data_IF_328772654941
#
_entry.id   IF_328772654941
#
_cell.length_a   1.000
_cell.length_b   1.000
_cell.length_c   1.000
_cell.angle_alpha   90.00
_cell.angle_beta   90.00
_cell.angle_gamma   90.00
#
_symmetry.space_group_name_H-M   'P 1'
#
loop_
_entity.id
_entity.type
_entity.pdbx_description
1 polymer ?
#
# COMPACT_ATOMS: atom_id res chain seq x y z
N UNK A 1 16.26 11.12 -32.45
CA UNK A 1 15.43 10.46 -31.38
C UNK A 1 15.88 10.19 -29.49
N UNK A 2 15.77 10.70 -29.00
CA UNK A 2 15.99 10.26 -27.49
C UNK A 2 14.86 9.03 -27.12
N UNK A 3 15.27 7.99 -27.25
CA UNK A 3 15.26 6.90 -26.11
C UNK A 3 14.58 7.28 -25.08
N UNK A 4 13.09 7.22 -24.59
CA UNK A 4 12.64 7.18 -23.16
C UNK A 4 12.74 6.29 -22.35
N UNK A 5 14.37 6.06 -22.10
CA UNK A 5 14.87 5.05 -21.27
C UNK A 5 14.38 5.02 -19.61
N UNK A 6 14.35 4.09 -19.54
CA UNK A 6 13.31 3.72 -17.77
C UNK A 6 13.99 4.59 -16.85
N UNK A 7 13.26 5.80 -16.18
CA UNK A 7 13.83 6.57 -15.29
C UNK A 7 14.06 5.78 -13.76
N UNK A 8 13.44 5.05 -13.60
CA UNK A 8 13.44 3.82 -12.05
C UNK A 8 12.85 2.48 -12.65
N UNK A 9 12.99 1.43 -11.93
CA UNK A 9 12.63 0.40 -11.58
C UNK A 9 12.37 0.21 -9.51
N UNK A 10 10.84 -0.69 -10.10
CA UNK A 10 10.41 -0.74 -8.36
C UNK A 10 10.02 -1.96 -8.35
N UNK A 11 10.20 -2.46 -7.20
CA UNK A 11 9.87 -4.21 -6.41
C UNK A 11 8.88 -3.65 -5.63
N UNK A 12 7.79 -4.32 -6.06
CA UNK A 12 6.15 -4.46 -5.10
C UNK A 12 5.97 -5.85 -4.32
N UNK A 13 6.44 -5.76 -3.35
CA UNK A 13 5.96 -6.95 -1.78
C UNK A 13 4.24 -6.61 -1.60
N UNK A 14 3.38 -7.34 -2.25
CA UNK A 14 2.40 -7.89 -2.22
C UNK A 14 2.54 -8.69 -0.71
N UNK A 15 2.36 -8.82 0.76
CA UNK A 15 2.58 -9.96 1.50
C UNK A 15 0.97 -10.14 2.22
N UNK A 16 1.33 -11.15 2.91
CA UNK A 16 0.12 -11.93 3.63
C UNK A 16 -0.37 -10.60 4.57
N UNK A 17 0.32 -10.48 5.24
CA UNK A 17 0.00 -9.57 6.84
C UNK A 17 0.58 -7.81 5.81
N UNK A 18 1.43 -7.73 5.45
CA UNK A 18 1.99 -6.09 5.16
C UNK A 18 2.18 -6.21 3.68
N UNK A 19 2.22 -4.73 3.11
CA UNK A 19 2.69 -4.40 1.39
C UNK A 19 3.73 -3.81 1.94
N UNK A 20 4.36 -3.47 0.79
CA UNK A 20 5.44 -2.43 0.75
C UNK A 20 6.30 -2.77 -0.78
N UNK A 21 7.43 -1.65 -0.75
CA UNK A 21 7.85 -1.47 -2.15
C UNK A 21 9.36 -0.65 -2.06
N UNK A 22 9.77 -1.30 -2.84
CA UNK A 22 11.38 -0.35 -2.89
C UNK A 22 11.64 0.24 -4.33
N UNK A 23 12.44 1.03 -4.28
CA UNK A 23 12.60 1.32 -5.41
C UNK A 23 13.93 1.90 -5.65
N UNK A 24 14.48 2.08 -7.09
CA UNK A 24 15.73 2.49 -7.82
C UNK A 24 15.43 3.15 -8.85
N UNK A 25 16.07 4.93 -8.66
CA UNK A 25 16.10 5.77 -10.26
C UNK A 25 17.46 5.73 -10.95
N UNK A 26 17.07 5.43 -11.75
CA UNK A 26 17.89 5.08 -12.99
C UNK A 26 19.10 6.13 -12.76
N UNK A 27 18.95 7.68 -11.91
CA UNK A 27 20.20 8.17 -11.87
C UNK A 27 20.81 8.01 -10.33
N UNK A 28 20.32 7.22 -9.95
CA UNK A 28 21.05 6.91 -8.52
C UNK A 28 22.09 5.50 -8.61
N UNK A 29 21.04 4.79 -9.32
CA UNK A 29 22.05 3.00 -9.80
C UNK A 29 22.82 3.76 -10.68
N UNK A 30 23.25 4.47 -11.43
CA UNK A 30 24.30 4.68 -12.28
C UNK A 30 25.34 5.30 -11.71
N UNK A 31 25.05 5.93 -10.33
CA UNK A 31 26.27 6.60 -9.36
C UNK A 31 26.56 5.32 -8.61
N UNK A 32 25.48 4.65 -7.83
CA UNK A 32 25.39 3.59 -6.88
C UNK A 32 24.05 2.22 -7.19
N UNK A 33 24.80 1.15 -7.69
CA UNK A 33 23.66 0.17 -8.27
C UNK A 33 23.36 -0.08 -6.90
N UNK A 34 23.76 -0.04 -5.50
CA UNK A 34 23.27 -0.57 -4.44
C UNK A 34 22.29 0.03 -3.66
N UNK A 35 22.04 1.24 -4.20
CA UNK A 35 21.05 2.43 -3.50
C UNK A 35 19.66 2.28 -3.67
N UNK A 36 19.13 1.43 -3.26
CA UNK A 36 17.77 1.61 -2.91
C UNK A 36 17.14 2.25 -1.70
N UNK A 37 16.05 3.05 -2.40
CA UNK A 37 14.86 3.58 -1.02
C UNK A 37 13.69 3.13 -1.51
N UNK A 38 13.01 3.34 -0.24
CA UNK A 38 11.82 2.62 0.30
C UNK A 38 10.84 3.70 0.76
N UNK A 39 9.45 2.92 0.95
CA UNK A 39 8.90 4.52 1.45
C UNK A 39 8.22 4.01 3.09
N UNK A 40 8.50 4.74 3.66
CA UNK A 40 8.40 5.29 5.17
C UNK A 40 6.75 5.49 5.64
N UNK A 41 6.16 4.78 5.46
CA UNK A 41 4.99 4.42 6.14
C UNK A 41 4.53 4.51 7.40
N UNK A 42 3.37 6.09 7.70
CA UNK A 42 2.62 6.16 9.33
C UNK A 42 1.82 5.62 9.53
N UNK A 43 1.86 4.45 10.42
CA UNK A 43 0.77 4.71 11.18
C UNK A 43 -0.08 6.19 12.20
N UNK A 44 -0.65 6.67 11.69
CA UNK A 44 -1.06 8.18 11.89
C UNK A 44 -1.78 7.71 13.37
N UNK A 45 -2.36 6.80 14.22
CA UNK A 45 -3.34 6.50 14.99
C UNK A 45 -1.95 5.93 16.00
N UNK A 46 -1.08 5.47 15.88
CA UNK A 46 0.42 4.84 16.50
C UNK A 46 1.57 5.68 16.96
N UNK A 47 1.53 6.86 15.91
CA UNK A 47 3.20 7.48 15.80
C UNK A 47 4.36 6.32 14.88
N UNK A 48 3.85 5.12 14.58
CA UNK A 48 4.82 4.05 14.40
C UNK A 48 5.14 4.71 12.91
N UNK A 49 6.41 4.35 12.82
CA UNK A 49 7.08 4.48 11.39
C UNK A 49 7.41 2.82 10.75
N UNK A 50 6.85 3.10 9.94
CA UNK A 50 7.71 1.30 9.14
C UNK A 50 7.91 1.40 7.51
N UNK A 51 8.32 0.42 7.35
CA UNK A 51 9.07 0.42 5.39
C UNK A 51 7.75 -0.24 4.71
N UNK A 52 6.67 -0.94 5.74
CA UNK A 52 5.67 -1.20 5.01
C UNK A 52 4.44 -0.92 5.65
N UNK A 53 3.23 -0.85 5.14
CA UNK A 53 2.04 -0.95 5.56
C UNK A 53 1.08 -1.97 5.45
N UNK A 54 -0.07 -1.72 6.52
CA UNK A 54 -0.80 -3.42 5.85
C UNK A 54 -1.45 -3.78 4.93
N UNK A 55 -1.63 -4.74 4.64
CA UNK A 55 -1.97 -5.29 2.97
C UNK A 55 -3.85 -5.51 3.45
N UNK A 56 -4.11 -4.35 3.53
CA UNK A 56 -5.53 -3.95 3.76
C UNK A 56 -6.08 -2.86 2.57
N UNK A 57 -7.46 -3.11 2.62
CA UNK A 57 -7.94 -1.80 1.06
C UNK A 57 -9.43 -1.79 1.94
N UNK A 58 -9.90 -0.36 1.08
CA UNK A 58 -11.44 0.09 1.46
C UNK A 58 -11.64 0.63 0.16
N UNK A 59 -13.16 -0.36 0.19
CA UNK A 59 -14.03 0.53 -0.80
C UNK A 59 -14.71 0.86 -0.42
N UNK A 60 -15.36 2.47 -1.16
CA UNK A 60 -16.42 2.80 -1.25
C UNK A 60 -18.25 2.22 -1.06
N UNK A 61 -19.09 2.56 -0.78
CA UNK A 61 -20.27 1.71 -1.17
C UNK A 61 -20.61 1.47 -2.62
N UNK A 62 -20.00 2.06 -3.65
CA UNK A 62 -20.21 1.99 -4.83
C UNK A 62 -19.00 0.90 -5.61
N UNK A 63 -18.32 0.29 -4.29
CA UNK A 63 -17.49 -0.70 -4.84
C UNK A 63 -15.98 -0.20 -5.55
N UNK A 64 -15.48 1.18 -5.07
CA UNK A 64 -14.23 2.07 -5.61
C UNK A 64 -13.60 1.85 -4.45
N UNK A 65 -11.78 2.02 -5.13
CA UNK A 65 -11.16 2.23 -4.53
C UNK A 65 -10.96 3.56 -3.64
N UNK A 66 -11.34 3.56 -2.07
CA UNK A 66 -10.70 4.55 -1.25
C UNK A 66 -9.54 4.85 -1.08
N UNK A 67 -8.93 4.22 0.15
CA UNK A 67 -7.51 3.86 0.64
C UNK A 67 -7.00 2.75 0.80
N UNK A 68 -5.65 2.01 0.91
CA UNK A 68 -4.79 1.26 1.00
C UNK A 68 -3.99 1.38 2.82
N UNK A 69 -3.64 -0.02 3.14
CA UNK A 69 -2.89 0.30 4.56
C UNK A 69 -3.12 0.82 5.82
N UNK A 70 -2.26 1.87 5.99
CA UNK A 70 -2.68 2.44 7.28
C UNK A 70 -4.08 2.99 7.35
N UNK A 71 -4.12 3.86 6.19
CA UNK A 71 -5.25 5.39 5.98
C UNK A 71 -6.81 4.24 6.10
N UNK A 72 -6.89 3.21 5.38
CA UNK A 72 -7.79 2.31 5.06
C UNK A 72 -8.29 1.98 6.42
N UNK A 73 -7.25 1.45 7.57
CA UNK A 73 -7.17 1.08 8.88
C UNK A 73 -8.36 2.28 9.84
N UNK A 74 -7.27 3.07 9.34
CA UNK A 74 -7.92 4.34 10.62
C UNK A 74 -9.24 4.75 10.11
N UNK A 75 -9.52 4.78 8.63
CA UNK A 75 -10.74 5.67 8.06
C UNK A 75 -11.77 4.59 8.44
N UNK A 76 -11.42 3.40 8.01
CA UNK A 76 -12.90 2.66 8.60
C UNK A 76 -12.51 2.48 9.81
N UNK A 77 -12.07 2.29 11.14
CA UNK A 77 -11.95 2.63 12.27
C UNK A 77 -13.16 3.56 12.54
N UNK A 78 -12.77 4.62 11.78
CA UNK A 78 -13.40 6.33 11.67
C UNK A 78 -15.05 6.07 11.75
N UNK A 79 -15.20 5.16 10.60
CA UNK A 79 -16.51 5.22 10.33
C UNK A 79 -17.33 4.27 11.23
N UNK A 80 -16.22 3.08 11.78
CA UNK A 80 -17.21 2.13 12.81
C UNK A 80 -17.61 2.86 14.00
N UNK A 81 -16.45 3.84 14.60
CA UNK A 81 -16.69 4.67 15.53
C UNK A 81 -18.20 5.44 15.62
N UNK A 82 -18.54 5.95 13.94
CA UNK A 82 -19.61 6.80 13.70
C UNK A 82 -20.41 6.04 13.21
N UNK A 83 -20.75 4.46 13.57
CA UNK A 83 -21.78 3.23 12.88
C UNK A 83 -22.24 3.51 11.53
N UNK A 84 -21.15 4.23 10.74
CA UNK A 84 -21.13 4.53 8.97
C UNK A 84 -21.04 3.39 8.30
N UNK A 85 -20.19 2.20 8.91
CA UNK A 85 -19.25 1.46 7.85
C UNK A 85 -19.85 0.32 7.20
N UNK A 86 -21.22 0.28 7.30
CA UNK A 86 -22.17 -0.88 7.19
C UNK A 86 -22.59 -0.79 5.42
N UNK A 87 -22.28 0.06 4.67
CA UNK A 87 -22.51 -0.26 3.60
C UNK A 87 -20.20 -0.08 2.97
N UNK A 88 -19.48 0.05 3.73
CA UNK A 88 -18.26 0.17 3.50
C UNK A 88 -17.85 -0.98 2.77
N UNK A 89 -16.61 -1.82 2.15
CA UNK A 89 -16.38 -2.88 1.90
C UNK A 89 -14.81 -2.86 2.45
N UNK A 90 -14.20 -2.93 3.05
CA UNK A 90 -13.23 -3.49 4.20
C UNK A 90 -12.65 -4.90 4.02
N UNK A 91 -11.32 -4.74 3.55
CA UNK A 91 -11.00 -6.11 3.32
C UNK A 91 -9.09 -6.24 3.84
N UNK A 92 -9.20 -6.90 4.96
CA UNK A 92 -8.18 -7.04 5.77
C UNK A 92 -7.31 -7.97 5.22
N UNK A 93 -6.03 -8.34 5.03
CA UNK A 93 -4.79 -9.57 4.60
C UNK A 93 -5.64 -9.66 3.50
N UNK A 94 -6.27 -9.21 2.44
CA UNK A 94 -6.52 -9.44 1.18
C UNK A 94 -6.17 -10.35 0.07
N UNK A 95 -5.27 -10.66 0.40
CA UNK A 95 -3.86 -11.52 -0.47
C UNK A 95 -4.26 -13.00 -0.79
N UNK A 96 -4.90 -13.39 0.32
CA UNK A 96 -5.51 -14.55 0.82
C UNK A 96 -6.26 -14.75 0.01
N UNK A 97 -7.26 -13.88 0.05
CA UNK A 97 -8.65 -13.90 -0.81
C UNK A 97 -8.26 -14.29 -2.72
N UNK A 98 -7.61 -13.32 -2.42
CA UNK A 98 -7.23 -13.68 -4.11
C UNK A 98 -6.37 -15.03 -4.18
N UNK A 99 -6.24 -15.84 -3.45
CA UNK A 99 -5.54 -17.18 -3.39
C UNK A 99 -6.62 -18.07 -3.90
N UNK A 100 -7.98 -17.85 -3.40
CA UNK A 100 -9.03 -18.36 -3.61
C UNK A 100 -9.67 -18.43 -4.42
N UNK A 101 -9.85 -19.12 -5.70
CA UNK A 101 -11.05 -18.96 -6.86
C UNK A 101 -11.84 -20.06 -5.98
N UNK A 102 -13.19 -18.83 -6.02
CA UNK A 102 -14.84 -19.59 -5.60
C UNK A 102 -15.40 -19.18 -7.29
#
# INVERSE_FOLDING_TARGET
>A
MSESGKILVAAIDFGTTYSGYAFSLRSDFEKDPCKISSHNWTAASRGLVSLKTPTSILLNPQQEFESFGYEAEDRYTALANEDLHHEWFYFRRFKMMLHGSL
#
